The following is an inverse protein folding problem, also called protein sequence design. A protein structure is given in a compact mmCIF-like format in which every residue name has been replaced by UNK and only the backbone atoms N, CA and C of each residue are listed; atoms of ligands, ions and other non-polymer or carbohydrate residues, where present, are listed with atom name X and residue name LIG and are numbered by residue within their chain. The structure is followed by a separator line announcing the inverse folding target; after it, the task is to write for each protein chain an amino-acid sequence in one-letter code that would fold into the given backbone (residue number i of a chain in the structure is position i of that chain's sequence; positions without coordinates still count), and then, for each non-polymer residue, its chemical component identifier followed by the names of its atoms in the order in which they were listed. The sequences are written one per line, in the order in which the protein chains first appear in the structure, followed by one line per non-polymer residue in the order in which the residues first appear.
data_IF_350009002987
#
_entry.id   IF_350009002987
#
_cell.length_a   1.000
_cell.length_b   1.000
_cell.length_c   1.000
_cell.angle_alpha   90.00
_cell.angle_beta   90.00
_cell.angle_gamma   90.00
#
_symmetry.space_group_name_H-M   'P 1'
#
loop_
_entity.id
_entity.type
_entity.pdbx_description
1 polymer ?
#
# COMPACT_ATOMS: atom_id res chain seq x y z
N UNK A 1 10.91 9.09 43.98
CA UNK A 1 9.87 8.40 43.91
C UNK A 1 10.59 7.14 44.76
N UNK A 2 9.55 6.20 45.72
CA UNK A 2 9.83 5.53 46.28
C UNK A 2 10.47 4.13 45.71
N UNK A 3 11.77 3.89 46.05
CA UNK A 3 12.75 2.11 45.28
C UNK A 3 10.96 1.12 45.19
N UNK A 4 10.25 1.10 46.34
CA UNK A 4 9.23 0.24 46.37
C UNK A 4 8.80 0.25 45.20
N UNK A 5 8.02 1.70 44.94
CA UNK A 5 6.71 1.86 44.22
C UNK A 5 7.54 1.47 42.71
N UNK A 6 8.96 1.77 42.03
CA UNK A 6 9.62 1.53 41.14
C UNK A 6 9.71 -0.06 40.86
N UNK A 7 10.00 -0.56 41.97
CA UNK A 7 10.36 -2.12 41.97
C UNK A 7 8.87 -2.87 41.74
N UNK A 8 7.63 -2.51 41.81
CA UNK A 8 6.37 -2.56 41.86
C UNK A 8 6.15 -2.36 40.40
N UNK A 9 6.53 -1.52 39.64
CA UNK A 9 5.86 -1.16 38.03
C UNK A 9 6.69 -1.76 37.02
N UNK A 10 8.44 -2.48 37.48
CA UNK A 10 9.23 -3.23 37.07
C UNK A 10 8.22 -4.29 37.07
N UNK A 11 7.86 -5.12 38.21
CA UNK A 11 7.49 -6.03 37.62
C UNK A 11 5.84 -6.30 37.60
N UNK A 12 5.30 -5.74 37.36
CA UNK A 12 4.04 -5.61 37.02
C UNK A 12 4.64 -5.44 35.26
N UNK A 13 5.28 -4.48 35.04
CA UNK A 13 5.84 -4.71 32.96
C UNK A 13 6.57 -6.06 32.64
N UNK A 14 7.63 -6.59 33.67
CA UNK A 14 8.08 -7.99 33.38
C UNK A 14 6.85 -8.88 33.34
N UNK A 15 5.49 -8.81 34.28
CA UNK A 15 4.64 -9.79 34.16
C UNK A 15 3.81 -9.67 32.88
N UNK A 16 3.47 -8.34 32.78
CA UNK A 16 2.75 -8.16 31.44
C UNK A 16 3.54 -8.58 30.00
N UNK A 17 4.64 -8.38 29.95
CA UNK A 17 5.75 -8.98 28.93
C UNK A 17 5.69 -10.25 28.75
N UNK A 18 5.54 -11.04 30.04
CA UNK A 18 5.71 -12.57 29.67
C UNK A 18 4.16 -12.88 29.09
N UNK A 19 3.06 -12.38 29.35
CA UNK A 19 1.83 -12.61 29.31
C UNK A 19 1.44 -12.27 27.48
N UNK A 20 1.98 -11.51 26.99
CA UNK A 20 1.98 -10.81 26.02
C UNK A 20 2.05 -11.83 24.52
N UNK A 21 2.27 -12.93 24.77
CA UNK A 21 2.22 -14.22 23.94
C UNK A 21 3.11 -14.89 23.42
N UNK A 22 3.73 -16.15 23.02
CA UNK A 22 4.56 -16.82 22.85
C UNK A 22 5.49 -16.56 21.49
N UNK A 23 4.61 -16.16 20.41
CA UNK A 23 5.04 -15.50 19.23
C UNK A 23 5.50 -13.75 19.14
N UNK A 24 5.10 -13.44 20.65
CA UNK A 24 6.12 -11.75 20.96
C UNK A 24 7.41 -12.34 21.19
N UNK A 25 8.46 -11.85 20.52
CA UNK A 25 9.85 -11.68 20.93
C UNK A 25 10.54 -10.83 21.42
N UNK A 26 10.54 -9.36 20.91
CA UNK A 26 11.30 -8.36 20.17
C UNK A 26 10.00 -6.98 21.17
N UNK A 27 10.14 -6.21 22.27
CA UNK A 27 9.97 -4.73 22.73
C UNK A 27 10.40 -3.59 22.80
N UNK A 28 10.13 -2.75 22.70
CA UNK A 28 9.66 -1.36 22.64
C UNK A 28 9.18 -0.97 24.41
N UNK A 29 10.25 -0.15 24.57
CA UNK A 29 9.73 0.83 25.57
C UNK A 29 9.29 2.12 25.25
N UNK A 30 8.82 2.78 26.15
CA UNK A 30 8.10 4.28 26.08
C UNK A 30 8.05 4.80 27.27
N UNK A 31 8.72 6.14 28.16
CA UNK A 31 8.36 6.45 29.17
C UNK A 31 7.75 7.98 29.02
N UNK A 32 6.18 7.93 29.73
CA UNK A 32 5.34 9.21 29.59
C UNK A 32 6.16 9.53 31.05
N UNK A 33 7.08 10.76 31.12
CA UNK A 33 7.30 11.82 32.59
C UNK A 33 6.47 12.45 32.93
N UNK A 34 6.48 13.05 34.14
CA UNK A 34 5.38 14.45 34.47
C UNK A 34 6.12 15.79 33.51
N UNK A 35 5.70 16.55 33.38
CA UNK A 35 5.63 17.29 32.99
C UNK A 35 6.69 18.72 33.41
N UNK A 36 6.65 18.31 34.72
CA UNK A 36 7.70 19.38 36.03
C UNK A 36 9.21 18.78 35.57
N UNK A 37 9.07 17.51 35.46
CA UNK A 37 10.63 16.88 35.46
C UNK A 37 11.17 17.36 33.74
N UNK A 38 10.63 16.97 32.61
CA UNK A 38 10.90 18.20 31.52
C UNK A 38 11.30 19.60 32.01
N UNK A 39 10.79 20.26 32.81
CA UNK A 39 10.95 21.91 33.14
C UNK A 39 12.28 21.91 33.97
N UNK A 40 12.30 20.64 34.96
CA UNK A 40 13.59 20.74 35.74
C UNK A 40 14.77 20.14 35.24
N UNK A 41 14.52 19.60 34.77
CA UNK A 41 16.06 18.92 33.59
C UNK A 41 16.43 20.20 32.37
N UNK A 42 15.66 20.91 31.70
CA UNK A 42 15.34 21.47 30.67
C UNK A 42 16.90 23.59 31.74
N UNK A 43 15.93 23.40 32.95
CA UNK A 43 16.69 24.20 33.47
C UNK A 43 18.52 23.72 34.19
N UNK A 44 17.95 22.55 34.23
CA UNK A 44 19.21 22.13 34.97
C UNK A 44 20.93 22.34 33.73
N UNK A 45 20.26 21.82 32.50
CA UNK A 45 21.20 21.75 31.16
C UNK A 45 21.74 23.45 31.02
N UNK A 46 20.65 23.79 30.87
CA UNK A 46 20.69 25.54 30.75
C UNK A 46 21.96 25.97 31.63
N UNK A 47 21.71 26.00 32.98
CA UNK A 47 22.81 26.12 34.30
C UNK A 47 23.83 25.15 34.59
N UNK A 48 24.27 24.17 34.10
CA UNK A 48 25.00 23.57 34.69
C UNK A 48 25.80 22.39 33.82
N UNK A 49 25.39 22.01 32.55
CA UNK A 49 25.84 20.73 32.05
C UNK A 49 26.16 21.14 30.57
N UNK A 50 26.38 21.71 29.72
CA UNK A 50 26.63 22.89 28.16
C UNK A 50 26.17 21.52 27.01
N UNK A 51 24.70 21.07 27.71
CA UNK A 51 23.77 20.01 27.12
C UNK A 51 24.79 19.01 26.68
N UNK A 52 25.48 18.31 27.79
CA UNK A 52 26.31 17.14 26.86
C UNK A 52 25.52 15.94 27.77
N UNK A 53 24.61 16.34 28.87
CA UNK A 53 23.88 15.26 29.60
C UNK A 53 22.89 14.06 28.84
N UNK A 54 23.01 12.78 29.29
CA UNK A 54 21.34 12.26 29.05
C UNK A 54 20.45 12.23 29.38
N UNK A 55 19.36 12.53 28.80
CA UNK A 55 17.79 13.10 29.09
C UNK A 55 17.72 11.75 30.63
N UNK A 56 16.89 11.98 31.24
CA UNK A 56 16.13 11.22 31.84
C UNK A 56 15.37 10.31 31.36
N UNK A 57 14.72 10.71 30.52
CA UNK A 57 13.82 9.42 29.45
C UNK A 57 14.58 8.84 28.87
N UNK A 58 16.10 8.76 28.33
CA UNK A 58 16.81 8.20 27.90
C UNK A 58 17.23 7.05 28.96
N UNK A 59 17.95 7.67 29.84
CA UNK A 59 18.28 7.04 30.93
C UNK A 59 17.23 5.75 31.91
N UNK A 60 15.85 6.71 31.60
CA UNK A 60 14.79 5.53 32.56
C UNK A 60 14.73 4.32 31.68
N UNK A 61 14.38 4.48 30.18
CA UNK A 61 14.33 3.19 28.80
C UNK A 61 15.75 2.83 28.72
N UNK A 62 16.53 3.00 28.96
CA UNK A 62 18.01 1.78 29.33
C UNK A 62 18.06 1.06 30.49
N UNK A 63 17.50 1.64 31.77
CA UNK A 63 17.10 0.79 32.54
C UNK A 63 16.11 -0.16 32.77
N UNK A 64 15.11 0.33 32.46
CA UNK A 64 14.03 -0.30 32.23
C UNK A 64 14.12 -1.57 31.37
N UNK A 65 14.82 -1.41 29.95
CA UNK A 65 15.34 -2.09 29.09
C UNK A 65 15.82 -3.54 29.92
N UNK A 66 16.75 -3.52 30.22
CA UNK A 66 18.15 -4.10 30.76
C UNK A 66 17.30 -4.73 31.80
N UNK A 67 16.33 -4.74 32.42
CA UNK A 67 15.76 -5.12 33.35
C UNK A 67 14.67 -6.77 33.09
N UNK A 68 13.95 -5.74 31.66
CA UNK A 68 12.93 -6.78 31.32
C UNK A 68 13.48 -7.33 30.58
N UNK A 69 14.29 -7.28 30.23
CA UNK A 69 15.22 -8.45 29.00
C UNK A 69 15.27 -9.62 30.07
N UNK A 70 15.79 -9.10 31.17
CA UNK A 70 16.67 -10.18 31.85
C UNK A 70 15.63 -10.68 32.53
N UNK A 71 14.26 -10.13 33.01
CA UNK A 71 13.10 -10.64 33.53
C UNK A 71 12.53 -12.05 32.23
N UNK A 72 12.39 -11.18 31.46
CA UNK A 72 11.44 -11.99 30.08
C UNK A 72 12.18 -12.84 29.42
N UNK A 73 13.42 -12.81 28.96
CA UNK A 73 14.06 -13.52 27.79
C UNK A 73 13.81 -12.71 26.58
N UNK A 74 13.30 -11.82 26.46
CA UNK A 74 12.75 -11.04 25.12
C UNK A 74 13.50 -10.19 24.77
N UNK A 75 13.82 -9.62 23.30
CA UNK A 75 14.64 -8.78 23.41
C UNK A 75 14.41 -7.23 23.03
N UNK A 76 15.17 -6.33 23.57
CA UNK A 76 14.49 -4.96 23.38
C UNK A 76 15.65 -4.46 21.80
N UNK A 77 14.17 -4.34 21.10
CA UNK A 77 14.33 -3.44 20.19
C UNK A 77 13.76 -2.35 19.57
N UNK A 78 14.18 -1.06 19.65
CA UNK A 78 13.18 0.26 20.02
C UNK A 78 12.83 0.84 17.97
N UNK A 79 13.42 0.13 16.96
CA UNK A 79 12.44 0.46 16.20
C UNK A 79 12.02 -0.61 15.08
N UNK A 80 12.00 -2.33 15.38
CA UNK A 80 11.20 -3.43 15.49
C UNK A 80 10.79 -4.29 16.33
N UNK A 81 9.90 -3.77 17.37
CA UNK A 81 9.23 -4.59 18.27
C UNK A 81 7.84 -5.15 17.62
N UNK A 82 7.46 -5.72 18.74
CA UNK A 82 6.16 -6.94 18.55
C UNK A 82 5.39 -6.24 19.33
N UNK A 83 5.99 -5.80 20.39
CA UNK A 83 4.93 -4.87 21.56
C UNK A 83 5.55 -3.95 22.27
N UNK A 84 4.95 -2.53 22.41
CA UNK A 84 5.42 -1.42 23.09
C UNK A 84 5.11 -1.57 24.99
N UNK A 85 5.88 -1.33 25.66
CA UNK A 85 5.75 -1.32 27.37
C UNK A 85 5.84 0.05 27.58
N UNK A 86 4.30 0.86 27.58
CA UNK A 86 4.49 1.86 28.12
C UNK A 86 4.07 1.90 29.57
N UNK A 87 5.40 2.31 29.84
CA UNK A 87 5.73 3.39 32.07
C UNK A 87 4.79 4.75 31.77
N UNK A 88 3.40 5.07 32.26
CA UNK A 88 3.03 6.22 32.25
C UNK A 88 3.09 6.36 33.77
N UNK A 89 4.54 7.52 33.67
CA UNK A 89 4.85 8.27 35.12
C UNK A 89 4.14 10.12 35.16
N UNK A 90 3.60 10.10 34.02
CA UNK A 90 3.59 11.62 34.16
C UNK A 90 2.11 11.48 34.76
N UNK A 91 1.33 10.63 35.46
CA UNK A 91 -0.42 10.84 36.25
C UNK A 91 -0.21 10.12 37.28
N UNK A 92 -0.88 10.55 38.42
CA UNK A 92 -1.18 10.89 39.84
C UNK A 92 -1.31 8.67 40.85
N UNK A 93 -1.30 8.64 39.64
CA UNK A 93 -1.19 7.44 39.96
C UNK A 93 -0.55 6.21 38.48
N UNK A 94 1.08 6.05 38.94
CA UNK A 94 1.55 5.35 37.87
C UNK A 94 1.48 4.34 37.03
N UNK A 95 1.25 3.86 36.13
CA UNK A 95 0.92 2.49 35.44
C UNK A 95 1.38 2.06 34.63
N UNK A 96 1.37 1.16 34.35
CA UNK A 96 2.43 0.23 32.93
C UNK A 96 1.59 -0.13 31.92
N UNK A 97 1.57 -0.13 30.84
CA UNK A 97 0.88 -1.33 29.82
C UNK A 97 1.63 -1.68 28.71
N UNK A 98 1.05 -2.91 27.99
CA UNK A 98 1.44 -3.21 26.78
C UNK A 98 0.19 -2.28 25.34
N UNK A 99 1.19 -2.21 24.41
CA UNK A 99 0.72 -1.33 22.90
C UNK A 99 0.89 -2.87 22.31
N UNK A 100 0.34 -3.08 21.25
CA UNK A 100 0.67 -4.31 20.43
C UNK A 100 1.21 -4.11 18.89
N UNK A 101 2.15 -4.07 18.63
CA UNK A 101 3.03 -3.31 17.26
C UNK A 101 1.80 -3.50 16.31
N UNK A 102 1.63 -3.18 15.07
CA UNK A 102 1.10 -3.69 13.60
C UNK A 102 2.51 -4.35 13.00
N UNK A 103 2.11 -5.30 12.85
CA UNK A 103 2.52 -6.49 11.72
C UNK A 103 1.90 -5.83 10.28
N UNK A 104 2.89 -6.05 8.93
CA UNK A 104 2.84 -5.84 7.65
C UNK A 104 3.09 -7.32 6.91
N UNK A 105 2.21 -7.70 5.94
CA UNK A 105 2.23 -8.69 5.34
C UNK A 105 1.84 -7.86 4.02
N UNK A 106 3.54 -8.25 2.73
CA UNK A 106 3.09 -7.93 1.85
C UNK A 106 2.39 -9.19 1.17
N UNK A 107 2.04 -8.84 -0.30
CA UNK A 107 1.58 -9.75 -0.87
C UNK A 107 1.36 -9.29 -2.80
N UNK A 108 0.69 -9.98 -2.87
CA UNK A 108 -0.08 -9.68 -4.98
C UNK A 108 -1.37 -10.20 -4.38
N UNK A 109 -2.25 -9.59 -5.32
CA UNK A 109 -3.92 -9.94 -5.23
C UNK A 109 -3.94 -9.52 -6.78
N UNK A 110 -4.90 -10.85 -7.02
CA UNK A 110 -5.62 -10.78 -8.34
C UNK A 110 -7.08 -10.55 -7.86
N UNK A 111 -8.03 -9.83 -8.47
CA UNK A 111 -9.46 -9.57 -8.42
C UNK A 111 -9.91 -10.43 -9.58
N UNK A 112 -10.66 -11.27 -9.34
CA UNK A 112 -11.18 -12.54 -10.28
C UNK A 112 -12.66 -12.16 -11.08
N UNK A 113 -13.06 -11.43 -9.88
CA UNK A 113 -14.30 -10.81 -10.65
C UNK A 113 -14.89 -9.45 -10.48
N UNK A 114 -15.75 -8.75 -11.50
CA UNK A 114 -16.40 -7.21 -11.26
C UNK A 114 -17.00 -7.76 -10.27
N UNK A 115 -18.08 -5.94 -9.78
CA UNK A 115 -18.52 -5.68 -9.03
C UNK A 115 -17.82 -6.01 -7.31
N UNK A 116 -16.55 -6.10 -6.76
CA UNK A 116 -16.36 -5.75 -5.66
C UNK A 116 -15.17 -4.96 -5.89
N UNK A 117 -15.34 -4.08 -4.22
CA UNK A 117 -14.38 -3.09 -4.22
C UNK A 117 -13.32 -3.42 -3.90
N UNK A 118 -11.83 -2.41 -4.33
CA UNK A 118 -10.21 -2.88 -3.83
C UNK A 118 -10.28 -2.48 -2.32
N UNK A 119 -10.89 -1.45 -1.64
CA UNK A 119 -10.89 -0.91 0.15
C UNK A 119 -12.24 -1.29 0.49
N UNK A 120 -12.53 -1.48 1.63
CA UNK A 120 -14.01 -1.82 2.65
C UNK A 120 -14.73 -0.11 2.11
N UNK A 121 -15.79 -0.36 1.61
CA UNK A 121 -16.68 0.71 1.31
C UNK A 121 -18.05 0.58 2.52
N UNK A 122 -17.29 0.94 3.24
CA UNK A 122 -18.59 1.30 4.51
C UNK A 122 -19.91 2.45 4.37
N UNK A 123 -21.01 2.30 4.40
CA UNK A 123 -21.68 3.03 4.47
C UNK A 123 -21.87 4.23 5.69
N UNK A 124 -21.32 5.62 4.47
CA UNK A 124 -21.36 6.54 5.52
C UNK A 124 -22.22 7.04 6.59
N UNK A 125 -23.41 6.93 6.18
CA UNK A 125 -25.20 6.92 6.94
C UNK A 125 -24.92 6.24 8.13
N UNK A 126 -24.61 4.76 8.33
CA UNK A 126 -24.73 3.73 9.58
C UNK A 126 -23.40 3.46 9.93
N UNK A 127 -22.67 3.54 9.50
CA UNK A 127 -21.18 3.70 9.67
C UNK A 127 -20.71 1.85 10.01
N UNK A 128 -22.18 0.92 9.47
CA UNK A 128 -21.50 -0.66 9.24
C UNK A 128 -22.61 -0.53 10.04
N UNK A 129 -23.39 -0.26 10.60
CA UNK A 129 -24.58 -0.79 10.94
C UNK A 129 -25.82 -1.38 10.36
N UNK A 130 -25.77 -0.80 9.38
CA UNK A 130 -26.94 -1.14 8.24
C UNK A 130 -28.13 -0.22 8.05
N UNK A 131 -28.48 0.06 7.19
CA UNK A 131 -29.78 1.28 6.86
C UNK A 131 -30.46 0.86 5.58
N UNK A 132 -31.27 1.90 4.93
CA UNK A 132 -31.71 1.75 3.69
C UNK A 132 -31.12 2.08 2.60
N UNK A 133 -30.28 2.95 3.05
CA UNK A 133 -29.21 3.34 2.19
C UNK A 133 -28.01 2.65 1.18
N UNK A 134 -27.81 1.46 2.35
CA UNK A 134 -26.93 0.28 1.90
C UNK A 134 -27.46 -0.93 1.77
N UNK A 135 -28.97 -1.17 1.30
CA UNK A 135 -29.79 -2.18 1.78
C UNK A 135 -29.85 -2.87 3.17
N UNK A 136 -29.68 -2.33 4.45
CA UNK A 136 -29.40 -2.86 5.58
C UNK A 136 -27.85 -3.94 5.54
N UNK A 137 -27.03 -3.57 4.70
CA UNK A 137 -25.59 -4.54 4.19
C UNK A 137 -24.61 -3.84 5.13
N UNK A 138 -24.96 -2.53 5.68
CA UNK A 138 -23.95 -1.99 6.28
C UNK A 138 -22.41 -1.05 5.59
N UNK A 139 -22.19 -1.67 4.32
CA UNK A 139 -21.68 -1.42 2.82
C UNK A 139 -21.89 -1.71 1.78
N UNK A 140 -21.46 -0.63 0.70
CA UNK A 140 -22.03 -0.78 -0.57
C UNK A 140 -21.39 -2.00 -1.46
N UNK A 141 -20.16 -2.73 -1.25
CA UNK A 141 -19.44 -3.78 -1.50
C UNK A 141 -18.91 -4.15 -1.03
N UNK A 142 -19.14 -6.00 -1.25
CA UNK A 142 -17.64 -7.16 -0.53
C UNK A 142 -16.34 -5.68 -1.48
N UNK A 143 -15.14 -6.37 -0.39
CA UNK A 143 -13.95 -5.69 -0.88
C UNK A 143 -12.60 -7.06 -0.93
N UNK A 144 -12.23 -6.58 -2.01
CA UNK A 144 -10.72 -7.34 -1.92
C UNK A 144 -9.91 -6.95 -0.07
N UNK A 145 -9.78 -6.37 -0.12
CA UNK A 145 -9.26 -5.54 1.15
C UNK A 145 -9.83 -6.97 2.57
N UNK A 146 -11.37 -6.91 2.51
CA UNK A 146 -11.84 -8.04 3.20
C UNK A 146 -11.49 -9.64 3.02
N UNK A 147 -11.68 -9.70 1.41
CA UNK A 147 -11.54 -11.27 1.33
C UNK A 147 -9.71 -11.69 1.80
N UNK A 148 -8.96 -10.76 1.99
CA UNK A 148 -7.46 -10.54 2.16
C UNK A 148 -7.09 -10.87 3.61
N UNK A 149 -8.09 -9.33 4.10
CA UNK A 149 -7.77 -8.92 5.65
C UNK A 149 -8.61 -9.92 6.38
N UNK A 150 -10.10 -10.69 6.51
CA UNK A 150 -10.33 -11.40 7.49
C UNK A 150 -9.59 -12.49 8.03
N UNK A 151 -9.22 -13.40 6.92
CA UNK A 151 -8.13 -14.66 7.08
C UNK A 151 -6.96 -14.03 7.81
N UNK A 152 -6.65 -12.83 7.20
CA UNK A 152 -5.31 -12.69 8.35
C UNK A 152 -5.58 -12.35 9.66
N UNK A 153 -6.34 -10.93 9.52
CA UNK A 153 -6.82 -11.15 11.31
C UNK A 153 -7.07 -11.95 12.04
N UNK A 154 -7.88 -12.94 11.56
CA UNK A 154 -7.89 -14.24 12.26
C UNK A 154 -6.80 -15.09 13.04
N UNK A 155 -6.15 -15.01 11.99
CA UNK A 155 -4.99 -15.67 12.06
C UNK A 155 -3.78 -15.04 12.77
N UNK A 156 -3.88 -14.05 12.94
CA UNK A 156 -2.75 -13.08 13.92
C UNK A 156 -3.53 -12.27 14.76
N UNK A 157 -4.80 -12.78 14.90
CA UNK A 157 -5.89 -12.63 16.05
C UNK A 157 -5.42 -10.50 16.41
N UNK A 158 -5.25 -10.12 15.16
CA UNK A 158 -5.46 -8.62 15.02
C UNK A 158 -6.98 -8.17 15.59
N UNK A 159 -6.54 -6.68 15.63
CA UNK A 159 -7.92 -6.12 16.12
C UNK A 159 -8.67 -5.35 14.98
N UNK A 160 -8.11 -5.32 13.93
CA UNK A 160 -8.46 -4.22 12.38
C UNK A 160 -7.33 -4.48 11.76
N UNK A 161 -7.37 -4.59 10.34
CA UNK A 161 -6.44 -3.96 9.38
C UNK A 161 -6.94 -3.02 8.27
N UNK A 162 -5.53 -2.87 7.35
CA UNK A 162 -5.84 -1.53 6.26
C UNK A 162 -4.78 -2.52 4.95
N UNK A 163 -5.74 -2.47 4.00
CA UNK A 163 -4.90 -2.74 2.79
C UNK A 163 -4.14 -1.53 2.09
N UNK A 164 -2.69 -1.62 1.80
CA UNK A 164 -2.05 0.03 1.59
C UNK A 164 -1.60 -1.15 -0.09
N UNK A 165 -1.91 -0.62 -1.16
CA UNK A 165 -1.41 -0.77 -2.96
C UNK A 165 -0.98 0.03 -3.50
N UNK A 166 -0.56 -0.26 -4.37
CA UNK A 166 -0.25 0.71 -5.49
C UNK A 166 -0.81 0.77 -6.51
N UNK A 167 -1.69 1.78 -6.41
CA UNK A 167 -3.22 2.52 -7.31
C UNK A 167 -4.41 1.54 -7.09
N UNK A 168 -5.22 1.54 -7.94
CA UNK A 168 -6.70 0.94 -7.59
C UNK A 168 -7.43 0.67 -8.52
N UNK A 169 -7.93 -0.36 -8.66
CA UNK A 169 -9.03 -0.38 -10.12
C UNK A 169 -10.83 -0.15 -9.66
N UNK A 170 -11.56 0.03 -10.49
CA UNK A 170 -12.70 0.40 -10.39
C UNK A 170 -13.32 -0.83 -10.10
N UNK A 171 -14.76 -0.59 -9.52
CA UNK A 171 -15.78 -1.66 -8.96
C UNK A 171 -15.99 -3.01 -10.31
N UNK A 172 -15.86 -2.38 -11.50
CA UNK A 172 -16.46 -3.27 -12.44
C UNK A 172 -15.34 -3.79 -13.49
N UNK A 173 -14.01 -3.64 -12.63
CA UNK A 173 -12.67 -3.91 -13.63
C UNK A 173 -12.30 -5.41 -12.59
N UNK A 174 -11.78 -6.22 -13.39
CA UNK A 174 -11.18 -7.40 -13.19
C UNK A 174 -9.21 -7.20 -13.25
N UNK A 175 -8.48 -7.82 -12.51
CA UNK A 175 -7.40 -7.64 -12.11
C UNK A 175 -6.29 -9.06 -12.09
N UNK A 176 -5.47 -9.18 -12.94
CA UNK A 176 -5.42 -10.53 -13.25
C UNK A 176 -4.00 -10.29 -13.02
N UNK A 177 -3.34 -9.20 -13.30
CA UNK A 177 -1.93 -8.83 -13.24
C UNK A 177 -1.11 -9.40 -11.46
N UNK A 178 -1.90 -9.66 -10.37
CA UNK A 178 -1.24 -9.14 -9.31
C UNK A 178 -0.86 -8.01 -8.81
N UNK A 179 -1.91 -7.39 -8.32
CA UNK A 179 -1.16 -5.79 -7.68
C UNK A 179 -0.44 -6.00 -6.33
N UNK A 180 0.23 -5.20 -6.26
CA UNK A 180 0.95 -5.89 -5.02
C UNK A 180 0.36 -4.47 -3.95
N UNK A 181 0.61 -5.46 -2.87
CA UNK A 181 0.19 -4.23 -1.68
C UNK A 181 0.77 -5.20 -0.75
N UNK A 182 0.11 -3.91 0.42
CA UNK A 182 0.74 -4.92 2.35
C UNK A 182 -0.48 -4.37 2.93
N UNK A 183 -0.68 -5.43 3.73
CA UNK A 183 -1.85 -5.44 4.83
C UNK A 183 -1.48 -5.09 5.88
N UNK A 184 -2.07 -3.90 6.68
CA UNK A 184 -1.40 -3.49 8.02
C UNK A 184 -2.41 -3.95 8.74
N UNK A 185 -1.79 -5.00 9.53
CA UNK A 185 -2.33 -5.28 10.65
C UNK A 185 -2.51 -4.78 11.97
N UNK A 186 -3.30 -4.13 12.41
CA UNK A 186 -3.42 -3.41 14.19
C UNK A 186 -3.07 -4.22 15.06
N UNK A 187 -2.74 -3.80 15.96
CA UNK A 187 -2.69 -4.73 17.43
C UNK A 187 -2.77 -6.05 17.61
N UNK A 188 -1.41 -6.26 16.72
CA UNK A 188 -1.65 -8.28 16.62
C UNK A 188 -0.76 -9.13 18.01
N UNK A 189 -1.34 -10.04 18.54
CA UNK A 189 -1.26 -11.03 19.15
C UNK A 189 -0.56 -12.30 18.81
N UNK A 190 -0.35 -12.39 17.45
CA UNK A 190 0.05 -13.90 16.59
C UNK A 190 1.01 -12.95 15.41
N UNK A 191 2.11 -12.92 15.99
CA UNK A 191 3.24 -12.42 14.63
C UNK A 191 4.37 -13.23 14.15
N UNK A 192 3.64 -14.44 14.10
CA UNK A 192 4.15 -15.77 12.94
C UNK A 192 2.85 -16.54 12.78
N UNK A 193 1.97 -16.20 11.99
CA UNK A 193 1.02 -16.70 11.37
C UNK A 193 1.77 -17.76 9.99
N UNK A 194 0.60 -18.93 9.49
CA UNK A 194 1.14 -19.39 8.34
C UNK A 194 0.57 -19.02 7.20
N UNK A 195 1.42 -18.35 7.03
CA UNK A 195 0.86 -17.63 5.82
C UNK A 195 0.66 -18.60 4.59
N UNK A 196 0.94 -19.45 4.29
CA UNK A 196 1.07 -20.43 3.04
C UNK A 196 -0.46 -21.10 3.53
N UNK A 197 -0.89 -21.60 4.25
CA UNK A 197 -2.14 -22.44 4.62
C UNK A 197 -3.14 -20.62 4.62
N UNK A 198 -2.93 -19.74 4.94
CA UNK A 198 -3.65 -18.34 4.72
C UNK A 198 -4.00 -18.68 3.25
N UNK A 199 -3.05 -18.13 2.61
CA UNK A 199 -2.72 -17.72 0.99
C UNK A 199 -3.68 -19.18 0.26
N UNK A 200 -3.81 -19.87 0.91
CA UNK A 200 -4.86 -21.58 0.18
C UNK A 200 -6.52 -21.06 0.93
N UNK A 201 -6.71 -20.63 2.09
CA UNK A 201 -7.78 -20.59 2.40
C UNK A 201 -8.21 -19.00 1.80
N UNK A 202 -7.75 -18.07 1.40
CA UNK A 202 -7.80 -16.85 0.69
C UNK A 202 -8.42 -16.98 -0.93
N UNK A 203 -7.61 -18.08 -1.23
CA UNK A 203 -7.68 -18.89 -2.57
C UNK A 203 -8.19 -19.31 -3.13
N UNK A 204 -9.26 -20.07 -2.12
CA UNK A 204 -9.88 -21.19 -2.36
C UNK A 204 -11.33 -20.59 -3.15
N UNK A 205 -12.46 -19.35 -2.75
CA UNK A 205 -13.51 -18.85 -3.24
C UNK A 205 -13.49 -18.64 -4.66
N UNK A 206 -11.99 -18.62 -5.18
CA UNK A 206 -12.10 -17.89 -6.20
C UNK A 206 -12.33 -16.64 -6.66
N UNK A 207 -12.37 -15.66 -5.96
CA UNK A 207 -12.98 -14.05 -5.77
C UNK A 207 -11.87 -13.43 -5.86
N UNK A 208 -10.61 -13.69 -5.04
CA UNK A 208 -9.39 -12.75 -4.74
C UNK A 208 -8.74 -13.91 -5.26
N UNK A 209 -7.44 -13.76 -5.90
CA UNK A 209 -6.22 -14.80 -5.47
C UNK A 209 -5.15 -14.03 -5.17
N UNK A 210 -4.20 -14.35 -4.33
CA UNK A 210 -3.17 -13.88 -3.42
C UNK A 210 -2.06 -14.92 -3.48
N UNK A 211 -0.76 -14.38 -3.92
CA UNK A 211 0.93 -14.51 -3.80
C UNK A 211 1.69 -13.97 -3.20
N UNK A 212 2.28 -14.63 -3.06
CA UNK A 212 3.98 -14.04 -2.30
C UNK A 212 3.89 -12.84 -1.50
N UNK A 213 2.87 -14.04 -0.49
CA UNK A 213 2.31 -13.23 1.01
C UNK A 213 4.03 -13.43 1.73
N UNK A 214 4.34 -11.75 2.33
CA UNK A 214 5.82 -12.34 3.19
C UNK A 214 5.26 -11.19 3.80
N UNK A 215 5.78 -11.03 5.66
CA UNK A 215 5.93 -10.38 6.69
C UNK A 215 7.39 -9.66 6.30
N UNK A 216 6.74 -8.20 6.14
CA UNK A 216 7.68 -7.16 5.98
C UNK A 216 7.76 -5.93 7.18
N UNK A 217 8.93 -5.15 6.87
CA UNK A 217 9.03 -3.68 7.54
C UNK A 217 7.61 -3.10 6.85
N UNK A 218 7.32 -1.86 7.95
CA UNK A 218 6.85 -0.59 7.72
C UNK A 218 6.96 0.10 6.78
N UNK A 219 8.45 0.13 6.31
CA UNK A 219 8.79 1.44 5.42
C UNK A 219 7.87 0.42 3.84
N UNK A 220 8.23 -0.65 3.72
CA UNK A 220 7.40 -1.49 2.82
C UNK A 220 6.80 -1.14 1.96
N UNK A 221 5.50 -0.35 3.29
CA UNK A 221 3.98 0.20 2.87
C UNK A 221 4.68 1.32 1.48
N UNK A 222 5.41 2.61 2.30
CA UNK A 222 5.71 3.52 1.23
C UNK A 222 6.32 3.18 -0.47
N UNK A 223 7.45 2.02 -0.31
CA UNK A 223 7.50 1.30 -1.38
C UNK A 223 6.62 1.03 -2.57
N UNK A 224 5.55 -0.01 -1.90
CA UNK A 224 4.61 0.13 -2.44
C UNK A 224 3.63 0.69 -3.20
N UNK A 225 3.03 1.80 -2.12
CA UNK A 225 1.68 2.90 -2.45
C UNK A 225 3.26 4.22 -3.21
N UNK A 226 4.26 4.60 -3.07
CA UNK A 226 4.67 5.50 -3.68
C UNK A 226 5.18 5.30 -5.41
N UNK A 227 5.46 3.83 -5.98
CA UNK A 227 5.73 3.24 -6.78
C UNK A 227 4.54 3.39 -8.05
N UNK A 228 5.09 4.50 -8.73
CA UNK A 228 4.44 4.28 -10.30
C UNK A 228 4.40 3.33 -11.44
N UNK A 229 4.29 2.31 -10.70
CA UNK A 229 4.51 1.17 -12.13
C UNK A 229 3.45 1.47 -13.29
N UNK A 230 4.25 1.09 -14.53
CA UNK A 230 3.28 0.90 -15.72
C UNK A 230 2.62 -0.07 -15.62
N UNK A 231 1.56 -0.10 -16.63
CA UNK A 231 0.68 -0.92 -16.33
C UNK A 231 -0.01 -1.64 -17.86
N UNK A 232 -0.48 -2.96 -18.11
CA UNK A 232 -0.78 -3.46 -19.23
C UNK A 232 -2.49 -3.47 -19.38
N UNK A 233 -3.66 -3.48 -19.85
CA UNK A 233 -4.60 -3.30 -20.16
C UNK A 233 -5.17 -4.40 -21.43
N UNK A 234 -6.50 -5.10 -20.79
CA UNK A 234 -7.39 -5.47 -22.22
C UNK A 234 -8.32 -5.13 -21.87
N UNK A 235 -9.01 -4.16 -23.01
CA UNK A 235 -10.11 -3.31 -23.39
C UNK A 235 -10.87 -4.58 -24.51
N UNK A 236 -12.33 -4.38 -23.61
CA UNK A 236 -13.00 -4.81 -24.92
C UNK A 236 -14.03 -3.41 -25.50
N UNK A 237 -13.81 -3.35 -26.51
CA UNK A 237 -14.70 -1.79 -27.00
C UNK A 237 -15.91 -1.88 -27.83
N UNK A 238 -16.74 -1.26 -27.67
CA UNK A 238 -17.74 -0.82 -28.96
C UNK A 238 -17.91 0.23 -29.40
N UNK A 239 -18.08 0.61 -30.48
CA UNK A 239 -17.82 1.33 -31.30
C UNK A 239 -19.70 1.97 -31.79
N UNK A 240 -19.93 3.38 -31.82
CA UNK A 240 -21.34 3.90 -32.28
C UNK A 240 -21.47 3.54 -33.85
N UNK A 241 -20.52 3.93 -34.66
CA UNK A 241 -20.30 3.15 -36.39
C UNK A 241 -19.14 2.18 -36.18
N UNK A 242 -19.32 1.38 -37.44
CA UNK A 242 -18.21 0.59 -38.17
C UNK A 242 -16.88 1.05 -37.99
N UNK A 243 -16.01 0.16 -37.34
CA UNK A 243 -14.79 0.99 -37.68
C UNK A 243 -13.91 0.19 -38.97
N UNK A 244 -13.16 0.99 -39.74
CA UNK A 244 -12.50 0.38 -40.84
C UNK A 244 -11.16 -0.20 -40.26
N UNK A 245 -10.22 -0.96 -41.36
CA UNK A 245 -9.30 -1.13 -40.95
C UNK A 245 -8.08 -0.28 -40.80
N UNK A 246 -8.12 1.08 -41.26
CA UNK A 246 -7.91 2.25 -41.23
C UNK A 246 -7.78 2.72 -40.05
N UNK A 247 -8.93 2.83 -39.46
CA UNK A 247 -9.30 3.38 -38.57
C UNK A 247 -8.55 2.45 -37.60
N UNK A 248 -8.37 1.28 -37.46
CA UNK A 248 -7.84 0.83 -36.47
C UNK A 248 -6.02 0.75 -36.48
N UNK A 249 -5.60 1.06 -37.70
CA UNK A 249 -4.47 1.54 -37.68
C UNK A 249 -4.13 2.92 -37.30
N UNK A 250 -4.97 4.23 -37.32
CA UNK A 250 -5.26 5.29 -37.03
C UNK A 250 -5.35 5.13 -35.14
N UNK A 251 -5.98 4.59 -34.90
CA UNK A 251 -6.06 4.04 -33.34
C UNK A 251 -4.49 3.70 -32.66
N UNK A 252 -3.80 2.40 -33.63
CA UNK A 252 -2.52 2.08 -33.17
C UNK A 252 -1.68 2.49 -33.34
N UNK A 253 -1.79 3.82 -34.17
CA UNK A 253 -0.61 5.04 -33.70
C UNK A 253 -0.64 5.61 -32.63
N UNK A 254 -1.29 5.76 -31.38
CA UNK A 254 -1.09 6.37 -30.51
C UNK A 254 -0.09 5.97 -29.47
N UNK A 255 0.54 4.15 -30.50
CA UNK A 255 1.35 4.36 -29.49
C UNK A 255 2.93 4.96 -29.62
N UNK A 256 3.39 4.94 -28.46
CA UNK A 256 4.17 6.52 -27.94
C UNK A 256 3.63 7.69 -27.88
N UNK A 257 2.94 8.04 -28.20
CA UNK A 257 1.98 9.14 -27.86
C UNK A 257 1.79 9.46 -26.53
N UNK A 258 1.92 10.75 -26.34
CA UNK A 258 1.82 11.64 -25.17
C UNK A 258 0.52 12.32 -25.30
N UNK A 259 -0.66 12.18 -24.69
CA UNK A 259 -1.74 12.12 -24.31
C UNK A 259 -2.18 13.20 -23.02
N UNK A 260 -3.27 14.18 -23.43
CA UNK A 260 -3.99 15.15 -22.30
C UNK A 260 -4.62 14.31 -21.20
N UNK A 261 -4.76 13.94 -19.95
CA UNK A 261 -5.95 14.35 -19.72
C UNK A 261 -6.67 14.78 -18.68
N UNK A 262 -7.44 15.58 -18.93
CA UNK A 262 -8.35 16.52 -17.53
C UNK A 262 -8.87 15.46 -17.07
N UNK A 263 -8.82 15.59 -15.44
CA UNK A 263 -9.46 14.16 -14.65
C UNK A 263 -10.81 14.61 -14.98
N UNK A 264 -10.79 13.04 -14.97
CA UNK A 264 -12.26 12.25 -15.66
C UNK A 264 -13.44 12.71 -14.85
N UNK A 265 -15.12 13.64 -15.38
CA UNK A 265 -15.87 14.02 -14.50
C UNK A 265 -16.39 12.95 -13.66
N UNK A 266 -16.34 11.67 -14.12
CA UNK A 266 -16.73 10.79 -12.77
C UNK A 266 -16.30 10.78 -11.62
N UNK A 267 -14.81 11.24 -11.24
CA UNK A 267 -14.10 11.65 -9.99
C UNK A 267 -13.80 12.66 -9.79
N UNK A 268 -14.14 13.62 -10.38
CA UNK A 268 -13.93 15.12 -10.16
C UNK A 268 -14.57 15.21 -8.75
N UNK A 269 -15.27 14.76 -7.94
CA UNK A 269 -15.89 15.03 -6.40
C UNK A 269 -14.76 14.65 -5.68
N UNK A 270 -13.78 13.91 -6.22
CA UNK A 270 -12.95 13.31 -4.77
C UNK A 270 -11.42 13.77 -5.40
N UNK A 271 -10.80 14.24 -6.53
CA UNK A 271 -10.01 15.18 -7.28
C UNK A 271 -9.98 16.36 -8.18
N UNK A 272 -9.02 17.11 -7.98
CA UNK A 272 -8.60 18.08 -8.41
C UNK A 272 -8.69 18.49 -9.37
N UNK A 273 -9.59 19.07 -10.32
CA UNK A 273 -9.54 19.07 -11.61
C UNK A 273 -8.28 19.84 -12.64
N UNK A 274 -7.58 18.72 -12.90
CA UNK A 274 -5.64 19.43 -13.50
C UNK A 274 -5.91 18.14 -15.05
N UNK A 275 -5.26 18.89 -15.87
CA UNK A 275 -4.56 18.26 -17.27
C UNK A 275 -3.52 17.65 -16.67
N UNK A 276 -2.95 16.20 -17.27
CA UNK A 276 -2.13 15.67 -16.74
C UNK A 276 -1.04 14.92 -17.77
N UNK A 277 -0.07 14.79 -18.51
CA UNK A 277 0.22 14.50 -19.32
C UNK A 277 0.55 12.90 -19.39
N UNK A 278 -0.06 11.93 -20.12
CA UNK A 278 0.21 10.27 -20.23
C UNK A 278 1.02 9.71 -21.56
N UNK A 279 1.82 8.91 -21.54
CA UNK A 279 2.29 8.08 -22.37
C UNK A 279 1.78 7.06 -22.65
N UNK A 280 1.28 6.60 -23.88
CA UNK A 280 0.42 5.63 -24.38
C UNK A 280 2.17 4.91 -24.71
N UNK A 281 2.60 3.71 -23.33
CA UNK A 281 4.10 3.03 -24.12
C UNK A 281 3.36 2.10 -25.53
N UNK A 282 2.91 1.04 -25.41
CA UNK A 282 2.14 0.19 -26.28
C UNK A 282 1.11 0.69 -26.65
N UNK A 283 0.58 0.00 -27.79
CA UNK A 283 -1.04 -0.46 -28.19
C UNK A 283 -1.19 -1.33 -29.40
N UNK A 284 -1.67 -2.40 -29.23
CA UNK A 284 -2.10 -3.75 -30.37
C UNK A 284 -3.00 -3.68 -30.56
N UNK A 285 -3.83 -3.78 -31.78
CA UNK A 285 -5.15 -4.44 -31.84
C UNK A 285 -5.30 -5.76 -31.84
N UNK A 286 -5.78 -6.78 -31.00
CA UNK A 286 -5.65 -7.98 -30.62
C UNK A 286 -6.83 -8.60 -32.12
N UNK A 287 -8.09 -7.94 -32.15
CA UNK A 287 -9.05 -8.45 -32.70
C UNK A 287 -9.58 -7.35 -33.26
N UNK A 288 -10.91 -7.61 -34.18
CA UNK A 288 -12.10 -6.41 -34.89
C UNK A 288 -12.91 -7.36 -35.17
N UNK A 289 -14.22 -7.55 -34.40
CA UNK A 289 -15.18 -7.69 -35.38
C UNK A 289 -15.52 -7.88 -36.93
N UNK A 290 -16.31 -9.00 -37.33
CA UNK A 290 -16.41 -8.39 -39.00
C UNK A 290 -17.12 -7.68 -39.29
N UNK A 291 -18.16 -6.86 -38.60
CA UNK A 291 -19.30 -6.16 -38.41
C UNK A 291 -18.66 -4.48 -38.17
N UNK A 292 -17.11 -4.91 -37.86
CA UNK A 292 -16.49 -3.37 -37.54
C UNK A 292 -17.26 -2.68 -35.84
N UNK A 293 -17.83 -3.43 -35.08
CA UNK A 293 -18.82 -2.47 -34.09
C UNK A 293 -18.35 -3.06 -32.79
N UNK A 294 -17.14 -3.82 -32.84
CA UNK A 294 -16.14 -4.30 -31.41
C UNK A 294 -15.05 -4.36 -31.56
N UNK A 295 -14.03 -4.50 -31.02
CA UNK A 295 -12.30 -4.58 -31.13
C UNK A 295 -12.04 -4.73 -29.69
N UNK A 296 -10.97 -5.89 -29.25
CA UNK A 296 -10.57 -5.85 -28.33
C UNK A 296 -8.85 -5.41 -28.45
N UNK A 297 -8.41 -4.73 -27.28
CA UNK A 297 -7.05 -3.58 -27.88
C UNK A 297 -6.36 -3.82 -26.69
N UNK A 298 -5.12 -4.32 -26.72
CA UNK A 298 -4.37 -4.55 -25.63
C UNK A 298 -3.72 -2.81 -25.38
N UNK A 299 -3.56 -2.49 -24.24
CA UNK A 299 -3.08 -1.21 -24.22
C UNK A 299 -1.62 -1.05 -22.97
N UNK A 300 -0.52 -0.67 -22.97
CA UNK A 300 0.32 -0.25 -21.62
C UNK A 300 0.30 1.30 -21.96
N UNK A 301 0.42 1.76 -20.48
CA UNK A 301 0.40 3.05 -20.42
C UNK A 301 0.99 3.23 -19.27
N UNK A 302 1.15 4.81 -19.24
CA UNK A 302 1.81 5.08 -17.97
C UNK A 302 1.02 4.95 -16.47
N UNK A 303 1.65 4.93 -15.11
CA UNK A 303 0.81 4.79 -14.76
C UNK A 303 -0.35 6.09 -14.05
N UNK A 304 -1.47 6.13 -13.62
CA UNK A 304 -2.33 6.75 -13.59
C UNK A 304 -3.08 7.28 -14.80
N UNK A 305 -2.59 6.75 -15.55
CA UNK A 305 -3.65 6.75 -17.18
C UNK A 305 -4.73 6.61 -17.14
N UNK A 306 -6.14 7.67 -17.54
CA UNK A 306 -7.62 6.38 -17.50
C UNK A 306 -8.19 5.84 -18.27
N UNK A 307 -8.09 4.82 -18.74
CA UNK A 307 -8.14 4.26 -19.83
C UNK A 307 -9.30 4.30 -20.24
N UNK A 308 -10.54 4.27 -19.75
CA UNK A 308 -12.18 4.54 -19.61
C UNK A 308 -12.03 5.75 -20.95
N UNK A 309 -11.13 6.49 -20.30
CA UNK A 309 -11.41 7.81 -20.65
C UNK A 309 -10.19 8.29 -22.21
N UNK A 310 -9.39 7.43 -22.07
CA UNK A 310 -8.82 7.06 -23.62
C UNK A 310 -9.22 7.00 -24.53
N UNK A 311 -10.60 5.88 -24.00
CA UNK A 311 -11.24 5.24 -25.28
C UNK A 311 -12.15 6.15 -25.58
N UNK A 312 -13.22 6.57 -24.72
CA UNK A 312 -14.50 7.50 -25.00
C UNK A 312 -14.11 8.91 -25.12
N UNK A 313 -12.79 9.13 -24.54
CA UNK A 313 -12.78 10.80 -24.80
C UNK A 313 -13.07 11.50 -23.92
N UNK A 314 -14.26 11.16 -22.34
CA UNK A 314 -14.59 12.27 -21.73
C UNK A 314 -15.66 13.39 -22.04
N UNK A 315 -16.05 13.37 -23.68
CA UNK A 315 -16.32 14.71 -24.11
C UNK A 315 -15.32 15.74 -24.15
N UNK A 316 -14.03 15.03 -24.84
CA UNK A 316 -12.75 16.04 -25.05
C UNK A 316 -12.29 16.40 -24.24
N UNK A 317 -12.43 16.22 -22.68
CA UNK A 317 -11.50 16.00 -21.68
C UNK A 317 -10.12 14.85 -21.92
N UNK A 318 -10.28 13.99 -22.61
CA UNK A 318 -8.79 13.20 -23.16
C UNK A 318 -8.62 13.55 -24.68
N UNK A 319 -7.17 14.51 -24.48
CA UNK A 319 -6.59 14.23 -25.84
C UNK A 319 -5.31 13.79 -26.73
N UNK A 320 -5.20 13.51 -27.49
CA UNK A 320 -6.01 12.83 -28.19
C UNK A 320 -6.50 11.42 -27.22
N UNK A 321 -7.63 10.95 -27.89
CA UNK A 321 -8.33 9.57 -27.81
C UNK A 321 -8.88 8.89 -28.93
N UNK A 322 -9.48 7.97 -28.74
CA UNK A 322 -9.60 6.64 -30.09
C UNK A 322 -11.49 7.46 -30.16
N UNK A 323 -12.20 7.13 -29.24
CA UNK A 323 -13.41 8.60 -30.07
C UNK A 323 -12.53 9.76 -30.52
N UNK A 324 -12.16 10.51 -29.97
CA UNK A 324 -11.75 11.82 -30.71
C UNK A 324 -10.84 11.59 -32.44
N UNK A 325 -10.09 10.71 -32.43
CA UNK A 325 -9.55 10.12 -34.02
C UNK A 325 -10.31 9.93 -34.80
N UNK A 326 -11.68 9.02 -33.90
CA UNK A 326 -12.57 8.45 -35.01
C UNK A 326 -13.45 9.45 -35.27
N UNK A 327 -14.33 10.19 -34.48
CA UNK A 327 -15.35 11.17 -34.42
C UNK A 327 -16.50 10.91 -33.98
N UNK A 328 -16.20 9.91 -33.73
CA UNK A 328 -17.96 9.13 -32.82
C UNK A 328 -17.54 8.76 -31.58
N UNK A 329 -18.53 8.43 -31.10
CA UNK A 329 -18.80 7.31 -29.76
C UNK A 329 -17.63 6.20 -29.68
N UNK A 330 -16.86 5.85 -28.71
CA UNK A 330 -16.64 4.22 -28.09
C UNK A 330 -16.50 4.44 -27.04
N UNK A 331 -17.00 3.01 -26.34
CA UNK A 331 -17.13 2.72 -25.21
C UNK A 331 -15.95 1.77 -24.59
N UNK A 332 -15.88 1.52 -23.85
CA UNK A 332 -14.97 0.33 -23.06
C UNK A 332 -16.55 0.05 -22.50
N UNK A 333 -16.49 -1.50 -22.62
CA UNK A 333 -17.59 -2.36 -22.16
C UNK A 333 -16.84 -3.58 -21.07
N UNK A 334 -15.83 -3.99 -21.45
CA UNK A 334 -14.78 -4.31 -20.51
C UNK A 334 -13.51 -4.36 -20.21
N UNK A 335 -12.93 -3.89 -18.85
CA UNK A 335 -11.65 -3.84 -18.77
C UNK A 335 -11.15 -4.78 -17.54
N UNK A 336 -9.82 -5.14 -18.13
CA UNK A 336 -8.65 -6.03 -17.16
C UNK A 336 -7.64 -5.68 -17.39
N UNK A 337 -7.01 -5.72 -16.07
CA UNK A 337 -5.58 -5.29 -15.76
C UNK A 337 -4.91 -6.53 -15.65
N UNK A 338 -3.67 -6.36 -17.26
CA UNK A 338 -3.40 -7.88 -17.30
C UNK A 338 -1.85 -8.04 -16.80
N UNK A 339 -0.93 -6.47 -16.72
CA UNK A 339 0.40 -6.86 -16.16
C UNK A 339 0.18 -5.56 -15.20
N UNK A 340 1.01 -5.53 -14.59
CA UNK A 340 1.89 -4.47 -13.53
C UNK A 340 3.41 -4.78 -13.47
N UNK A 341 3.97 -3.62 -13.99
CA UNK A 341 5.56 -3.71 -14.26
C UNK A 341 6.03 -3.47 -12.54
N UNK A 342 5.71 -4.71 -11.79
CA UNK A 342 6.40 -4.56 -10.23
C UNK A 342 7.45 -4.77 -9.90
N UNK A 343 8.41 -5.37 -11.01
CA UNK A 343 9.72 -6.19 -10.28
C UNK A 343 10.56 -5.77 -10.05
N UNK A 344 10.70 -4.49 -9.57
CA UNK A 344 11.53 -3.56 -8.62
C UNK A 344 11.31 -4.26 -7.18
N UNK A 345 9.75 -4.09 -6.54
CA UNK A 345 9.84 -5.07 -5.78
C UNK A 345 10.55 -6.51 -5.06
N UNK A 346 10.61 -7.00 -6.35
CA UNK A 346 11.23 -8.40 -6.19
C UNK A 346 12.54 -8.12 -5.56
N UNK A 347 13.40 -7.31 -6.33
CA UNK A 347 14.35 -6.88 -6.32
C UNK A 347 14.97 -6.57 -4.50
N UNK A 348 13.88 -5.26 -4.17
CA UNK A 348 13.78 -5.12 -3.22
C UNK A 348 13.43 -6.10 -1.69
N UNK A 349 12.72 -6.96 -2.33
CA UNK A 349 12.47 -8.44 -1.59
C UNK A 349 13.95 -9.51 -1.45
N UNK A 350 14.64 -9.03 -2.43
CA UNK A 350 15.83 -9.84 -2.73
C UNK A 350 15.36 -11.64 -2.92
N UNK A 351 14.44 -11.31 -3.86
CA UNK A 351 13.95 -12.34 -4.79
C UNK A 351 14.79 -12.74 -5.96
N UNK A 352 15.09 -10.98 -6.75
CA UNK A 352 15.68 -11.12 -7.60
C UNK A 352 17.18 -10.19 -7.52
N UNK A 353 18.06 -10.87 -8.55
CA UNK A 353 19.16 -10.04 -8.34
C UNK A 353 18.85 -8.61 -9.40
N UNK A 354 19.56 -7.48 -9.39
CA UNK A 354 19.31 -6.00 -9.77
C UNK A 354 19.81 -6.55 -11.40
N UNK A 355 19.22 -5.96 -12.12
CA UNK A 355 19.43 -6.64 -13.45
C UNK A 355 20.65 -5.52 -14.26
N UNK A 356 21.52 -6.34 -14.90
CA UNK A 356 22.24 -5.26 -15.59
C UNK A 356 21.81 -4.65 -16.56
N UNK A 357 22.53 -3.18 -16.41
CA UNK A 357 22.18 -2.57 -17.34
C UNK A 357 22.59 -3.01 -18.74
N UNK A 358 21.49 -2.40 -20.11
CA UNK A 358 22.33 -2.82 -21.09
C UNK A 358 23.48 -2.26 -21.72
N UNK A 359 23.87 -2.36 -23.00
CA UNK A 359 24.77 -1.67 -23.70
C UNK A 359 24.66 -0.22 -23.59
N UNK A 360 23.36 0.51 -23.74
CA UNK A 360 23.28 1.55 -23.21
C UNK A 360 23.51 2.32 -22.16
N UNK A 361 23.07 1.80 -21.07
CA UNK A 361 23.27 1.70 -19.54
C UNK A 361 21.97 2.11 -19.16
N UNK A 362 20.89 1.54 -19.50
CA UNK A 362 19.48 0.95 -19.37
C UNK A 362 19.41 0.28 -18.84
N UNK A 363 18.10 0.16 -17.78
CA UNK A 363 17.77 -0.96 -17.32
C UNK A 363 16.64 -1.50 -18.43
N UNK A 364 15.87 -2.68 -18.10
CA UNK A 364 14.85 -3.01 -18.52
C UNK A 364 13.50 -2.23 -17.94
N UNK A 365 12.46 -2.18 -19.08
CA UNK A 365 11.16 -1.00 -19.04
C UNK A 365 10.37 -1.06 -17.41
N UNK A 366 10.51 -2.03 -16.84
CA UNK A 366 9.79 -2.21 -15.61
C UNK A 366 10.43 -1.85 -14.50
N UNK A 367 11.87 -2.03 -14.80
CA UNK A 367 12.67 -1.28 -13.83
C UNK A 367 12.97 0.10 -13.68
N UNK A 368 12.98 0.30 -14.83
CA UNK A 368 13.30 1.92 -15.14
C UNK A 368 12.15 2.70 -14.30
N UNK A 369 10.75 1.84 -14.79
CA UNK A 369 9.83 2.83 -14.11
C UNK A 369 9.37 2.58 -12.61
N UNK A 370 10.26 2.10 -11.91
CA UNK A 370 10.53 1.62 -10.36
C UNK A 370 11.16 2.77 -9.76
N UNK A 371 12.18 3.07 -10.20
CA UNK A 371 13.22 4.26 -9.53
C UNK A 371 12.89 5.74 -9.33
N UNK A 372 11.76 6.24 -9.78
CA UNK A 372 11.10 7.22 -9.73
C UNK A 372 10.21 7.36 -8.61
N UNK A 373 10.83 8.73 -7.63
CA UNK A 373 10.06 9.12 -6.36
C UNK A 373 8.86 9.74 -6.89
N UNK A 374 8.60 10.25 -8.35
CA UNK A 374 7.96 11.86 -8.63
C UNK A 374 8.02 11.87 -10.14
N UNK A 375 6.98 12.12 -10.73
CA UNK A 375 6.96 12.59 -12.55
C UNK A 375 8.03 13.47 -12.39
N UNK A 376 7.96 14.56 -11.36
CA UNK A 376 9.10 15.32 -11.25
C UNK A 376 10.66 15.39 -11.16
N UNK A 377 11.23 13.95 -10.79
CA UNK A 377 12.20 13.57 -10.81
C UNK A 377 12.42 12.74 -11.92
N UNK A 378 11.63 11.78 -12.40
CA UNK A 378 11.81 11.32 -13.90
C UNK A 378 12.02 12.62 -15.04
N UNK A 379 11.27 13.65 -15.02
CA UNK A 379 11.91 14.72 -16.19
C UNK A 379 12.69 15.71 -16.16
N UNK A 380 13.77 15.67 -14.55
CA UNK A 380 14.95 15.56 -14.27
C UNK A 380 16.16 15.03 -14.04
N UNK A 381 15.71 13.59 -14.47
CA UNK A 381 16.50 12.34 -14.74
C UNK A 381 17.46 12.01 -13.49
N UNK A 382 16.70 11.97 -11.99
CA UNK A 382 16.85 11.88 -10.59
C UNK A 382 16.26 9.90 -10.72
N UNK A 383 17.03 9.40 -11.04
CA UNK A 383 16.86 7.81 -10.56
C UNK A 383 17.33 7.55 -9.15
N UNK A 384 16.61 7.15 -7.85
CA UNK A 384 17.58 6.68 -6.98
C UNK A 384 18.30 5.55 -7.40
N UNK A 385 19.73 5.11 -6.54
CA UNK A 385 19.95 3.83 -6.63
C UNK A 385 19.56 3.24 -6.01
N UNK A 386 19.24 2.10 -5.78
CA UNK A 386 19.01 0.60 -5.32
C UNK A 386 19.29 0.75 -3.54
N UNK A 387 20.52 1.31 -2.92
CA UNK A 387 20.88 1.32 -1.75
C UNK A 387 20.20 2.62 -0.91
N UNK A 388 20.18 3.22 -1.60
CA UNK A 388 19.28 4.64 -1.35
C UNK A 388 17.74 4.41 -0.87
N UNK A 389 17.18 3.29 -1.94
CA UNK A 389 16.21 2.66 -1.82
C UNK A 389 16.01 1.88 -0.20
N UNK A 390 17.11 0.92 -0.41
CA UNK A 390 17.42 -0.15 0.91
C UNK A 390 17.38 0.97 2.35
N UNK A 391 18.30 1.78 1.76
CA UNK A 391 18.37 2.47 3.60
C UNK A 391 16.78 3.28 4.06
N UNK A 392 16.18 3.53 3.10
CA UNK A 392 14.99 4.24 3.48
C UNK A 392 13.78 2.77 3.67
N UNK A 393 13.89 2.46 3.06
CA UNK A 393 13.33 0.85 3.81
C UNK A 393 13.51 0.20 5.38
N UNK A 394 14.54 0.20 5.54
CA UNK A 394 15.30 -0.21 6.77
C UNK A 394 15.17 1.17 7.85
N UNK A 395 14.23 2.68 7.61
CA UNK A 395 14.12 3.08 8.62
C UNK A 395 12.67 3.36 8.99
#
# INVERSE_FOLDING_TARGET
MDEKKINTLMAEGAKLLAKSGKTVKRFSISTLIPEKWLIDEENEWDTHLDGKSESTKNKLNREISEILEKKTKKEYSPNDADVRVVFDLSVSKNSVKIEFEPLFVFGRYKKLIPEISQSRWICSKCEGDGCFKCDWKGKFYESVEEFIGDPLKDACKAKDYSLHASGREDTDVVNLAGRPFVLELKAVKNHAPDLKKIAEKINKPKKVSVSDLRIVKRGFVEAVTESHFDKEYTAEIEFEKEVSETDMKRIAALKGIIIEQQTPKRVMHRRADLIRKRKIVELKILNRSDDGKTANVAITAEAGTYIKELINGDSGRTKPSFAGILGFGAKCRKLIVSRIYDEFLDVILGNEDIPKEDDEGGYNHAFRVSLSKSRRDIDNGRVYSIDEVKKRLDK
#
